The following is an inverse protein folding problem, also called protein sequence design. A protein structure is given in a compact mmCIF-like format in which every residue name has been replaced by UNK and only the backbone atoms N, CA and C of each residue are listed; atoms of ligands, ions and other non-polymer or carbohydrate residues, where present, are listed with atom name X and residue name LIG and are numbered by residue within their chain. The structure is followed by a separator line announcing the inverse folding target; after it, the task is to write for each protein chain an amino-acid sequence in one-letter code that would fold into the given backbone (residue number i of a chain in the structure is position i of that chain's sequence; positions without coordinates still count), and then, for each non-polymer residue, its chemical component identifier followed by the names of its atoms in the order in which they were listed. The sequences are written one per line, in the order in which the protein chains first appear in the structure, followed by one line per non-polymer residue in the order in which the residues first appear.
data_IF_417845297053
#
_entry.id   IF_417845297053
#
_cell.length_a   1.000
_cell.length_b   1.000
_cell.length_c   1.000
_cell.angle_alpha   90.00
_cell.angle_beta   90.00
_cell.angle_gamma   90.00
#
_symmetry.space_group_name_H-M   'P 1'
#
loop_
_entity.id
_entity.type
_entity.pdbx_description
1 polymer ?
#
# COMPACT_ATOMS: atom_id res chain seq x y z
N UNK A 1 45.10 51.18 18.22
CA UNK A 1 44.42 51.26 17.11
C UNK A 1 43.87 50.00 16.33
N UNK A 2 43.01 49.72 16.22
CA UNK A 2 42.52 48.22 16.05
C UNK A 2 42.33 48.00 14.75
N UNK A 3 43.44 46.25 14.82
CA UNK A 3 43.51 45.29 13.17
C UNK A 3 42.00 44.86 13.00
N UNK A 4 42.30 45.37 11.41
CA UNK A 4 41.37 44.78 10.18
C UNK A 4 40.48 43.74 10.95
N UNK A 5 39.32 43.62 10.65
CA UNK A 5 38.25 42.34 10.93
C UNK A 5 38.77 41.73 9.90
N UNK A 6 39.30 40.48 9.97
CA UNK A 6 39.38 39.26 8.58
C UNK A 6 38.09 39.09 8.37
N UNK A 7 37.62 39.52 7.28
CA UNK A 7 35.51 38.78 7.09
C UNK A 7 35.65 37.35 7.02
N UNK A 8 35.54 37.02 8.10
CA UNK A 8 34.86 35.51 8.04
C UNK A 8 33.52 35.48 7.02
N UNK A 9 33.95 34.81 5.90
CA UNK A 9 32.86 34.67 4.73
C UNK A 9 32.38 33.23 5.75
N UNK A 10 31.14 33.52 6.07
CA UNK A 10 30.15 32.77 6.41
C UNK A 10 29.47 31.76 5.50
N UNK A 11 30.32 30.78 4.97
CA UNK A 11 29.92 29.73 4.36
C UNK A 11 28.06 29.00 4.86
N UNK A 12 27.57 29.76 4.06
CA UNK A 12 25.93 28.94 4.22
C UNK A 12 25.86 27.81 3.77
N UNK A 13 26.47 26.45 4.25
CA UNK A 13 26.45 25.43 4.21
C UNK A 13 24.39 25.33 3.71
N UNK A 14 24.07 26.05 2.12
CA UNK A 14 22.61 25.33 1.92
C UNK A 14 22.34 23.61 1.82
N UNK A 15 21.84 22.81 2.47
CA UNK A 15 21.41 21.45 2.67
C UNK A 15 21.25 21.63 1.10
N UNK A 16 21.76 20.97 0.43
CA UNK A 16 20.84 20.42 -0.70
C UNK A 16 19.69 19.84 -0.42
N UNK A 17 18.60 20.41 -0.34
CA UNK A 17 16.94 19.59 0.02
C UNK A 17 16.73 18.82 -1.40
N UNK A 18 16.66 17.30 -0.90
CA UNK A 18 15.47 16.93 -2.13
C UNK A 18 14.39 16.14 -1.27
N UNK A 19 13.85 15.46 -2.16
CA UNK A 19 12.65 14.63 -1.83
C UNK A 19 13.30 13.38 -0.77
N UNK A 20 14.41 13.00 -0.73
CA UNK A 20 15.04 12.15 0.28
C UNK A 20 15.20 13.00 1.84
N UNK A 21 15.54 13.94 1.94
CA UNK A 21 15.70 14.53 2.98
C UNK A 21 15.14 14.95 3.98
N UNK A 22 13.44 14.51 4.34
CA UNK A 22 12.82 14.39 5.26
C UNK A 22 12.67 13.50 5.78
N UNK A 23 13.37 12.17 5.56
CA UNK A 23 13.15 10.99 5.88
C UNK A 23 14.44 10.24 6.49
N UNK A 24 14.72 9.04 6.83
CA UNK A 24 16.20 7.99 7.36
C UNK A 24 16.91 8.35 5.70
N UNK A 25 16.03 8.29 4.45
CA UNK A 25 16.87 8.26 3.46
C UNK A 25 17.71 9.85 3.26
N UNK A 26 17.23 10.71 3.83
CA UNK A 26 18.25 12.07 4.13
C UNK A 26 19.21 11.86 5.15
N UNK A 27 19.63 10.66 5.70
CA UNK A 27 20.78 10.05 6.42
C UNK A 27 21.45 9.10 5.47
N UNK A 28 21.05 8.95 4.58
CA UNK A 28 21.31 8.03 3.16
C UNK A 28 22.21 8.94 2.31
N UNK A 29 21.82 10.19 2.01
CA UNK A 29 22.79 11.23 1.53
C UNK A 29 23.76 11.37 1.95
N UNK A 30 23.94 10.85 2.84
CA UNK A 30 25.72 11.07 3.69
C UNK A 30 26.09 9.64 3.57
N UNK A 31 25.78 8.61 3.30
CA UNK A 31 25.82 7.11 3.13
C UNK A 31 26.17 6.56 1.91
N UNK A 32 25.83 7.30 1.37
CA UNK A 32 25.80 6.90 -0.45
C UNK A 32 27.18 8.05 -0.99
N UNK A 33 27.73 8.27 -0.23
CA UNK A 33 29.31 8.99 -0.27
C UNK A 33 30.16 8.00 -1.64
N UNK A 34 30.35 8.54 -3.00
CA UNK A 34 30.69 8.22 -4.31
C UNK A 34 29.99 7.25 -5.53
N UNK A 35 28.45 7.13 -4.77
CA UNK A 35 27.33 6.78 -6.18
C UNK A 35 27.32 7.52 -7.00
N UNK A 36 27.03 7.32 -8.17
CA UNK A 36 27.29 8.05 -9.53
C UNK A 36 25.64 7.34 -9.98
N UNK A 37 24.94 6.56 -9.60
CA UNK A 37 23.70 5.99 -10.09
C UNK A 37 22.79 6.59 -9.44
N UNK A 38 21.80 7.11 -10.05
CA UNK A 38 20.17 7.82 -9.82
C UNK A 38 19.37 6.92 -8.91
N UNK A 39 18.40 7.43 -7.56
CA UNK A 39 17.47 6.73 -7.30
C UNK A 39 16.43 6.81 -7.54
N UNK A 40 15.87 5.77 -8.00
CA UNK A 40 14.29 5.54 -8.06
C UNK A 40 13.43 6.05 -6.45
N UNK A 41 12.55 6.58 -7.17
CA UNK A 41 11.70 7.40 -5.84
C UNK A 41 10.25 7.11 -5.87
N UNK A 42 9.55 5.90 -5.67
CA UNK A 42 8.08 6.64 -5.87
C UNK A 42 7.29 7.39 -4.64
N UNK A 43 7.02 8.94 -4.72
CA UNK A 43 6.40 9.03 -2.94
C UNK A 43 5.20 8.90 -2.77
N UNK A 44 4.95 9.40 -1.56
CA UNK A 44 3.48 9.14 -0.83
C UNK A 44 2.31 9.87 -1.61
N UNK A 45 2.26 10.11 -2.72
CA UNK A 45 1.73 10.53 -3.88
C UNK A 45 1.29 9.91 -4.85
N UNK A 46 2.00 8.91 -5.12
CA UNK A 46 2.35 7.82 -5.76
C UNK A 46 3.21 8.01 -7.03
N UNK A 47 3.51 9.14 -7.02
CA UNK A 47 4.53 9.68 -8.27
C UNK A 47 6.01 9.30 -8.54
N UNK A 48 6.45 8.72 -9.04
CA UNK A 48 7.54 8.04 -9.76
C UNK A 48 8.82 9.83 -9.85
N UNK A 49 9.79 9.14 -9.68
CA UNK A 49 11.32 9.98 -9.55
C UNK A 49 12.16 9.56 -9.88
N UNK A 50 12.72 9.85 -10.30
CA UNK A 50 14.55 9.96 -10.51
C UNK A 50 15.44 11.06 -10.20
N UNK A 51 15.78 10.38 -9.01
CA UNK A 51 16.67 11.57 -8.20
C UNK A 51 18.15 11.29 -8.36
N UNK A 52 18.73 12.30 -8.90
CA UNK A 52 19.93 12.41 -9.64
C UNK A 52 21.19 12.22 -8.54
N UNK A 53 22.46 11.23 -8.65
CA UNK A 53 23.74 10.88 -7.79
C UNK A 53 24.36 12.39 -7.61
N UNK A 54 23.55 13.54 -8.31
CA UNK A 54 24.16 15.03 -7.86
C UNK A 54 23.66 15.70 -6.29
N UNK A 55 22.66 14.86 -5.90
CA UNK A 55 21.92 15.28 -4.91
C UNK A 55 22.27 14.40 -3.43
N UNK A 56 22.64 12.99 -3.81
CA UNK A 56 22.62 12.63 -2.51
C UNK A 56 24.08 11.83 -2.77
N UNK A 57 24.83 11.91 -3.93
CA UNK A 57 25.97 10.98 -3.91
C UNK A 57 27.65 12.08 -3.86
N UNK A 58 27.51 13.03 -3.23
CA UNK A 58 28.22 14.35 -3.19
C UNK A 58 29.65 13.90 -2.77
N UNK A 59 30.38 12.82 -3.03
CA UNK A 59 32.06 13.32 -3.00
C UNK A 59 32.14 11.86 -3.47
N UNK A 60 32.51 12.17 -4.83
CA UNK A 60 33.85 11.45 -5.88
C UNK A 60 35.08 11.52 -4.28
N UNK A 61 35.66 10.57 -3.57
CA UNK A 61 37.06 10.51 -3.24
C UNK A 61 38.07 10.03 -3.91
N UNK A 62 39.01 10.38 -4.05
CA UNK A 62 40.52 10.11 -4.56
C UNK A 62 41.13 9.48 -2.83
N UNK A 63 41.29 8.21 -3.30
CA UNK A 63 42.06 7.52 -2.53
C UNK A 63 43.43 7.54 -2.97
N UNK A 64 44.03 8.11 -2.08
CA UNK A 64 45.75 7.67 -1.66
C UNK A 64 46.40 6.72 -1.17
N UNK A 65 46.70 5.66 -1.64
CA UNK A 65 47.35 4.76 -0.42
C UNK A 65 46.25 4.02 0.41
N UNK A 66 45.12 3.98 0.25
CA UNK A 66 43.83 3.15 0.87
C UNK A 66 43.63 4.67 2.97
N UNK A 67 44.48 5.54 2.41
CA UNK A 67 43.81 6.61 3.64
C UNK A 67 43.54 7.60 3.19
N UNK A 68 41.73 7.98 3.89
CA UNK A 68 41.46 8.70 3.55
C UNK A 68 41.66 10.39 4.68
N UNK A 69 41.72 11.18 3.42
CA UNK A 69 42.12 12.59 4.60
C UNK A 69 40.53 13.56 3.96
N UNK A 70 39.93 13.51 5.14
CA UNK A 70 39.11 14.68 5.75
C UNK A 70 39.41 14.98 7.37
N UNK A 71 39.89 16.52 7.80
CA UNK A 71 39.46 17.01 9.08
C UNK A 71 38.55 16.10 9.79
N UNK A 72 37.31 15.43 9.59
CA UNK A 72 36.29 15.98 10.41
C UNK A 72 35.44 14.30 10.67
N UNK A 73 35.80 13.25 9.73
CA UNK A 73 35.10 12.02 10.14
C UNK A 73 36.63 11.14 9.76
N UNK A 74 36.79 10.69 11.05
CA UNK A 74 37.83 9.23 11.01
C UNK A 74 37.32 7.53 10.55
N UNK A 75 36.55 7.26 9.70
CA UNK A 75 35.93 6.13 9.46
C UNK A 75 34.93 5.88 8.75
N UNK A 76 35.24 5.56 7.10
CA UNK A 76 35.45 4.85 5.91
C UNK A 76 35.61 3.15 6.27
N UNK A 77 34.57 2.69 5.68
CA UNK A 77 33.89 0.90 5.06
C UNK A 77 32.85 1.09 5.05
N UNK A 78 32.95 -0.27 4.01
CA UNK A 78 31.60 -0.13 3.48
C UNK A 78 30.30 -0.47 4.56
N UNK A 79 29.30 0.45 4.96
CA UNK A 79 28.43 0.50 5.99
C UNK A 79 27.49 -0.76 5.27
N UNK A 80 27.28 -1.84 6.19
CA UNK A 80 26.03 -2.75 6.08
C UNK A 80 24.81 -1.62 6.11
N UNK A 81 23.74 -1.47 5.57
CA UNK A 81 22.58 -0.93 5.24
C UNK A 81 22.13 -1.23 6.85
N UNK A 82 21.85 -1.02 8.03
CA UNK A 82 20.93 -1.59 9.12
C UNK A 82 20.10 -2.27 8.67
N UNK A 83 19.61 -3.05 7.65
CA UNK A 83 18.70 -4.22 6.99
C UNK A 83 19.59 -4.88 6.11
N UNK A 84 21.10 -4.85 5.68
CA UNK A 84 21.77 -5.37 4.53
C UNK A 84 22.32 -6.64 5.49
N UNK A 85 22.82 -6.90 6.58
CA UNK A 85 22.69 -8.06 7.07
C UNK A 85 21.73 -9.11 6.95
N UNK A 86 21.95 -10.11 5.88
CA UNK A 86 20.89 -10.81 5.14
C UNK A 86 20.00 -11.43 5.57
N UNK A 87 19.36 -11.68 7.32
CA UNK A 87 19.11 -12.13 8.23
C UNK A 87 17.43 -11.57 8.28
N UNK A 88 17.51 -10.02 8.24
CA UNK A 88 16.15 -9.31 8.58
C UNK A 88 15.68 -8.52 7.08
N UNK A 89 15.43 -8.84 5.83
CA UNK A 89 14.76 -8.53 4.81
C UNK A 89 14.16 -9.27 4.39
N UNK A 90 14.25 -10.46 4.57
CA UNK A 90 13.56 -11.88 3.68
C UNK A 90 12.24 -12.43 3.76
N UNK A 91 11.88 -11.65 4.97
CA UNK A 91 10.46 -12.28 4.92
C UNK A 91 9.50 -11.97 3.81
N UNK A 92 9.67 -11.29 2.63
CA UNK A 92 8.71 -11.02 2.08
C UNK A 92 9.60 -11.02 0.19
N UNK A 93 11.21 -11.56 -0.33
CA UNK A 93 11.55 -11.80 -1.37
C UNK A 93 11.45 -12.68 -1.46
N UNK A 94 11.66 -14.25 -0.75
CA UNK A 94 11.89 -15.44 -1.18
C UNK A 94 9.93 -16.05 -1.04
N UNK A 95 9.34 -14.78 -2.03
CA UNK A 95 7.36 -15.53 -1.97
C UNK A 95 7.06 -16.33 -1.07
N UNK A 96 7.25 -16.81 0.42
CA UNK A 96 6.75 -17.45 1.19
C UNK A 96 5.06 -17.72 1.04
N UNK A 97 4.81 -19.06 1.32
CA UNK A 97 3.37 -18.93 1.43
C UNK A 97 2.68 -18.15 2.18
N UNK A 98 1.52 -17.93 2.22
CA UNK A 98 1.12 -16.81 3.39
C UNK A 98 1.80 -17.72 4.61
N UNK A 99 1.56 -19.33 4.96
CA UNK A 99 1.35 -19.89 6.64
C UNK A 99 3.13 -19.68 6.67
N UNK A 100 4.28 -19.83 5.60
CA UNK A 100 5.54 -19.69 5.98
C UNK A 100 6.18 -18.04 6.46
N UNK A 101 4.78 -17.26 6.03
CA UNK A 101 5.31 -16.02 6.12
C UNK A 101 4.88 -15.55 7.91
N UNK A 102 3.90 -16.06 8.19
CA UNK A 102 3.04 -15.88 9.28
C UNK A 102 4.07 -16.61 10.35
N UNK A 103 4.65 -18.01 10.07
CA UNK A 103 5.30 -18.76 10.93
C UNK A 103 6.54 -17.44 11.28
N UNK A 104 7.37 -17.18 10.57
CA UNK A 104 8.37 -16.29 10.26
C UNK A 104 7.95 -15.31 11.41
N UNK A 105 6.61 -14.69 11.29
CA UNK A 105 6.19 -13.38 12.18
C UNK A 105 6.40 -14.90 13.61
N UNK A 106 5.71 -15.21 13.68
CA UNK A 106 5.27 -15.87 15.12
C UNK A 106 6.70 -16.15 15.45
N UNK A 107 7.78 -16.69 15.03
CA UNK A 107 8.54 -17.13 15.69
C UNK A 107 9.48 -15.60 16.29
N UNK A 108 9.60 -14.66 15.35
CA UNK A 108 9.74 -13.20 16.28
C UNK A 108 9.12 -12.65 17.47
N UNK A 109 7.54 -13.24 17.72
CA UNK A 109 7.17 -12.52 18.24
C UNK A 109 7.39 -13.59 19.75
N UNK A 110 7.97 -14.76 19.60
CA UNK A 110 8.29 -15.91 20.61
C UNK A 110 9.53 -15.32 21.39
N UNK A 111 10.49 -15.11 20.25
CA UNK A 111 11.62 -14.09 20.84
C UNK A 111 11.68 -13.18 21.65
N UNK A 112 10.81 -12.57 21.83
CA UNK A 112 9.87 -11.45 22.50
C UNK A 112 9.78 -12.13 24.49
N UNK A 113 10.71 -11.52 25.22
CA UNK A 113 10.35 -11.24 26.70
C UNK A 113 9.00 -11.11 27.15
N UNK A 114 8.46 -12.02 27.69
CA UNK A 114 6.75 -12.14 27.72
C UNK A 114 6.67 -10.39 28.84
N UNK A 115 7.42 -10.64 30.03
CA UNK A 115 7.61 -9.56 31.02
C UNK A 115 7.83 -8.08 30.61
N UNK A 116 8.58 -8.21 30.00
CA UNK A 116 9.09 -7.18 28.99
C UNK A 116 8.04 -6.76 28.20
N UNK A 117 7.22 -7.05 27.31
CA UNK A 117 5.99 -6.66 26.65
C UNK A 117 4.75 -6.08 27.75
N UNK A 118 4.89 -6.98 28.99
CA UNK A 118 3.90 -6.46 29.86
C UNK A 118 4.23 -4.85 30.43
N UNK A 119 5.38 -4.69 30.50
CA UNK A 119 6.13 -3.43 30.97
C UNK A 119 6.17 -2.04 30.19
N UNK A 120 6.57 -2.67 29.07
CA UNK A 120 5.99 -1.96 27.81
C UNK A 120 4.46 -1.30 27.08
N UNK A 121 3.90 -2.09 27.40
CA UNK A 121 2.31 -1.80 27.50
C UNK A 121 1.78 -1.18 28.53
N UNK A 122 2.29 -1.56 29.63
CA UNK A 122 1.87 -0.89 30.89
C UNK A 122 2.56 0.59 30.69
N UNK A 123 3.61 0.76 30.19
CA UNK A 123 4.57 2.18 30.14
C UNK A 123 3.64 2.77 29.14
N UNK A 124 3.62 2.48 27.87
CA UNK A 124 2.59 3.45 26.58
C UNK A 124 1.93 3.61 27.64
N UNK A 125 0.63 2.89 27.89
CA UNK A 125 -0.89 3.19 28.01
C UNK A 125 -1.33 3.75 29.98
N UNK A 126 -0.16 3.46 30.72
CA UNK A 126 -0.44 4.14 32.34
C UNK A 126 0.51 5.55 32.32
N UNK A 127 2.12 5.20 32.28
CA UNK A 127 3.06 5.73 32.23
C UNK A 127 3.38 6.65 31.29
N UNK A 128 3.17 6.75 30.13
CA UNK A 128 3.37 8.45 28.91
C UNK A 128 1.93 9.02 29.26
N UNK A 129 2.35 10.45 29.45
CA UNK A 129 1.57 11.50 29.32
C UNK A 129 1.20 11.73 27.86
N UNK A 130 -0.21 12.47 28.09
CA UNK A 130 -0.80 12.89 26.53
C UNK A 130 0.36 13.38 25.90
N UNK A 131 0.83 14.07 26.19
CA UNK A 131 1.78 15.33 25.85
C UNK A 131 2.74 14.55 25.25
N UNK A 132 3.08 13.54 26.09
CA UNK A 132 4.84 12.68 25.90
C UNK A 132 4.17 12.21 24.35
N UNK A 133 3.12 11.03 24.41
CA UNK A 133 2.22 10.57 23.19
C UNK A 133 2.49 11.24 22.14
N UNK A 134 1.95 12.85 22.41
CA UNK A 134 2.05 13.88 21.47
C UNK A 134 3.47 14.07 20.53
N UNK A 135 4.65 14.14 21.11
CA UNK A 135 5.78 14.37 20.74
C UNK A 135 6.23 13.62 20.49
N UNK A 136 6.00 11.93 20.77
CA UNK A 136 6.59 10.64 20.04
C UNK A 136 5.91 11.09 18.64
N UNK A 137 4.38 11.23 18.32
CA UNK A 137 3.61 10.85 17.40
C UNK A 137 4.26 12.02 16.41
N UNK A 138 4.71 13.18 16.99
CA UNK A 138 5.42 14.27 15.87
C UNK A 138 6.19 14.74 15.30
N UNK A 139 6.73 13.01 15.44
CA UNK A 139 8.34 13.15 14.98
C UNK A 139 7.66 12.37 13.44
N UNK A 140 6.21 11.57 13.27
CA UNK A 140 5.74 10.83 11.59
C UNK A 140 4.82 11.78 11.83
N UNK A 141 4.21 12.37 12.10
CA UNK A 141 3.00 13.29 11.99
C UNK A 141 2.37 14.24 12.80
N UNK A 142 1.25 14.89 12.78
CA UNK A 142 0.52 16.05 13.28
C UNK A 142 -0.62 15.26 14.10
N UNK A 143 -0.09 15.92 15.55
CA UNK A 143 -0.87 14.68 16.32
C UNK A 143 -2.43 15.05 16.76
N UNK A 144 -3.05 16.10 16.01
CA UNK A 144 -4.45 16.18 15.92
C UNK A 144 -4.89 15.59 14.67
N UNK A 145 -3.88 15.72 13.46
CA UNK A 145 -4.28 14.44 12.59
C UNK A 145 -4.50 13.01 13.25
N UNK A 146 -3.54 12.32 13.99
CA UNK A 146 -3.14 10.96 14.81
C UNK A 146 -4.44 11.06 15.29
N UNK A 147 -4.95 11.72 16.53
CA UNK A 147 -6.10 11.64 17.33
C UNK A 147 -7.41 11.83 16.17
N UNK A 148 -7.43 12.43 15.34
CA UNK A 148 -8.48 12.38 14.05
C UNK A 148 -8.66 10.48 13.62
N UNK A 149 -7.07 10.25 12.86
CA UNK A 149 -6.89 9.19 12.65
C UNK A 149 -7.62 8.04 13.33
N UNK A 150 -7.08 7.75 14.49
CA UNK A 150 -7.87 6.95 15.64
C UNK A 150 -9.02 6.97 16.27
N UNK A 151 -9.55 7.91 15.34
CA UNK A 151 -11.49 8.06 15.96
C UNK A 151 -11.56 9.20 17.11
N UNK A 152 -10.47 10.00 17.61
CA UNK A 152 -10.83 11.25 18.85
C UNK A 152 -11.71 12.03 18.41
N UNK A 153 -12.88 12.31 18.99
CA UNK A 153 -13.71 13.28 18.89
C UNK A 153 -13.66 14.52 20.23
N UNK A 154 -14.79 15.26 19.78
CA UNK A 154 -14.70 16.51 20.55
C UNK A 154 -15.03 16.05 22.59
N UNK A 155 -15.37 14.50 22.18
CA UNK A 155 -16.15 14.08 23.38
C UNK A 155 -15.25 12.80 24.40
N UNK A 156 -13.87 12.48 23.09
CA UNK A 156 -12.91 11.90 23.98
C UNK A 156 -11.61 12.37 23.03
N UNK A 157 -10.85 13.71 23.24
CA UNK A 157 -10.12 13.66 22.65
C UNK A 157 -8.23 13.56 23.12
N UNK A 158 -8.67 12.57 23.75
CA UNK A 158 -7.11 11.58 24.25
C UNK A 158 -6.78 10.76 23.67
N UNK A 159 -5.37 10.18 22.86
CA UNK A 159 -4.51 9.54 22.86
C UNK A 159 -5.38 7.69 23.07
N UNK A 160 -4.84 8.09 24.96
CA UNK A 160 -4.75 6.83 25.55
C UNK A 160 -6.56 6.20 25.73
N UNK A 161 -7.82 7.01 25.42
CA UNK A 161 -9.08 6.25 25.27
C UNK A 161 -9.27 5.70 24.02
N UNK A 162 -8.32 6.43 22.85
CA UNK A 162 -8.68 5.77 21.41
C UNK A 162 -7.83 4.92 21.06
N UNK A 163 -6.82 4.62 21.99
CA UNK A 163 -5.66 3.80 21.23
C UNK A 163 -4.99 2.86 22.86
N UNK A 164 -5.29 1.58 22.14
CA UNK A 164 -4.85 0.48 23.20
C UNK A 164 -3.72 -0.45 22.65
N UNK A 165 -2.90 -0.19 23.19
CA UNK A 165 -1.71 -1.62 22.86
C UNK A 165 -1.28 -2.52 24.03
N UNK A 166 -1.54 -3.88 23.92
CA UNK A 166 -1.10 -4.86 24.50
C UNK A 166 -0.09 -5.49 23.98
N UNK A 167 1.03 -5.72 24.36
CA UNK A 167 1.91 -5.99 23.28
C UNK A 167 1.97 -7.52 23.61
N UNK A 168 1.92 -7.78 25.02
CA UNK A 168 1.59 -9.27 25.61
C UNK A 168 0.55 -10.35 24.50
N UNK A 169 -0.32 -9.40 24.00
CA UNK A 169 -1.38 -10.35 23.62
C UNK A 169 -0.66 -10.69 22.23
N UNK A 170 0.73 -10.38 21.97
CA UNK A 170 1.31 -10.73 20.49
C UNK A 170 2.38 -11.92 20.81
N UNK A 171 2.75 -12.27 22.18
CA UNK A 171 3.08 -13.81 22.91
C UNK A 171 2.18 -14.76 23.14
N UNK A 172 1.15 -14.45 23.60
CA UNK A 172 -0.31 -15.33 23.17
C UNK A 172 -0.90 -15.86 22.35
N UNK A 173 -0.42 -14.81 21.71
CA UNK A 173 -0.74 -15.17 20.24
C UNK A 173 -0.04 -15.91 19.53
N UNK A 174 0.89 -16.04 19.34
CA UNK A 174 2.56 -16.36 18.65
C UNK A 174 2.16 -18.06 19.49
N UNK A 175 1.90 -18.48 20.89
CA UNK A 175 1.94 -19.39 21.73
C UNK A 175 1.04 -20.58 21.34
N UNK A 176 0.34 -20.00 20.01
CA UNK A 176 -0.57 -21.05 19.63
C UNK A 176 -0.44 -21.66 18.91
N UNK A 177 -0.58 -23.19 18.63
CA UNK A 177 -0.68 -23.62 17.28
C UNK A 177 -1.59 -22.96 16.29
N UNK A 178 -0.94 -22.90 15.28
CA UNK A 178 -0.98 -22.02 13.83
C UNK A 178 -1.39 -23.33 12.41
N UNK A 179 -1.47 -24.76 12.30
CA UNK A 179 -1.94 -25.66 11.58
C UNK A 179 -2.23 -25.47 10.64
N UNK A 180 -3.70 -24.80 10.51
CA UNK A 180 -4.67 -24.80 9.25
C UNK A 180 -4.98 -23.20 9.47
N UNK A 181 -4.57 -23.02 10.57
CA UNK A 181 -5.47 -21.61 11.17
C UNK A 181 -4.88 -20.52 11.39
N UNK A 182 -5.25 -19.21 10.95
CA UNK A 182 -4.45 -18.02 11.53
C UNK A 182 -5.54 -17.29 12.67
N UNK A 183 -4.42 -16.28 13.28
CA UNK A 183 -5.23 -15.64 14.48
C UNK A 183 -6.28 -14.98 13.69
N UNK A 184 -7.56 -14.91 14.25
CA UNK A 184 -8.69 -14.18 14.40
C UNK A 184 -7.97 -12.30 14.18
N UNK A 185 -8.69 -11.60 12.80
CA UNK A 185 -8.27 -10.26 13.02
C UNK A 185 -8.79 -9.60 13.96
N UNK A 186 -10.11 -10.03 14.54
CA UNK A 186 -10.32 -9.79 16.63
C UNK A 186 -9.05 -9.91 17.52
N UNK A 187 -8.21 -10.90 16.99
CA UNK A 187 -7.38 -11.21 18.28
C UNK A 187 -6.00 -10.22 18.04
N UNK A 188 -5.99 -9.83 17.06
CA UNK A 188 -4.95 -8.93 16.38
C UNK A 188 -5.41 -7.46 16.70
N UNK A 189 -6.46 -7.00 16.29
CA UNK A 189 -6.69 -5.83 16.17
C UNK A 189 -8.10 -5.73 16.66
N UNK A 190 -8.49 -5.37 17.82
CA UNK A 190 -9.84 -5.10 18.28
C UNK A 190 -9.69 -4.95 19.75
N UNK A 191 -11.55 -4.80 20.61
CA UNK A 191 -11.26 -4.31 21.64
C UNK A 191 -10.21 -5.04 23.03
N UNK A 192 -10.14 -6.68 22.61
CA UNK A 192 -8.97 -6.89 23.31
C UNK A 192 -8.10 -7.69 22.89
N UNK A 193 -7.74 -7.42 21.88
CA UNK A 193 -6.75 -7.53 20.48
C UNK A 193 -5.30 -7.36 20.87
N UNK A 194 -4.46 -7.16 20.25
CA UNK A 194 -3.04 -6.42 20.84
C UNK A 194 -3.21 -5.11 20.43
N UNK A 195 -3.82 -4.65 19.93
CA UNK A 195 -4.19 -3.14 19.47
C UNK A 195 -5.73 -2.69 18.77
N UNK A 196 -6.04 -1.79 19.68
CA UNK A 196 -7.43 -1.49 19.51
C UNK A 196 -7.51 0.12 19.03
N UNK A 197 -8.28 0.38 18.13
CA UNK A 197 -8.43 1.73 17.59
C UNK A 197 -9.85 2.07 17.48
N UNK A 198 -10.60 2.90 18.40
CA UNK A 198 -12.02 3.76 18.55
C UNK A 198 -12.45 3.71 17.18
N UNK A 199 -11.56 4.72 15.99
CA UNK A 199 -12.21 4.31 14.58
C UNK A 199 -12.50 2.73 14.09
N UNK A 200 -12.33 1.85 14.39
CA UNK A 200 -12.32 0.95 14.10
C UNK A 200 -13.24 0.18 14.92
N UNK A 201 -13.67 0.33 15.92
CA UNK A 201 -15.30 0.08 16.75
C UNK A 201 -16.20 -0.79 16.03
N UNK A 202 -16.33 -1.96 16.54
CA UNK A 202 -17.16 -2.36 14.84
C UNK A 202 -16.67 -2.98 13.79
N UNK A 203 -15.82 -2.39 13.29
CA UNK A 203 -14.75 -3.06 12.51
C UNK A 203 -14.63 -4.51 12.65
N UNK A 204 -13.89 -5.01 13.58
CA UNK A 204 -14.16 -6.13 14.15
C UNK A 204 -14.66 -7.42 13.90
N UNK A 205 -16.45 -7.04 13.83
CA UNK A 205 -17.46 -7.83 13.90
C UNK A 205 -17.77 -7.99 12.59
N UNK A 206 -17.24 -6.75 11.59
CA UNK A 206 -17.91 -6.78 10.53
C UNK A 206 -16.65 -7.34 9.09
N UNK A 207 -15.75 -6.18 8.90
CA UNK A 207 -14.56 -6.48 8.62
C UNK A 207 -13.84 -7.33 8.71
N UNK A 208 -13.62 -7.31 9.95
CA UNK A 208 -13.02 -8.76 10.69
C UNK A 208 -13.08 -10.28 10.56
N UNK A 209 -14.38 -10.38 10.49
CA UNK A 209 -15.48 -12.00 10.11
C UNK A 209 -15.01 -11.75 8.15
N UNK A 210 -15.22 -11.34 7.47
CA UNK A 210 -14.75 -11.04 6.03
C UNK A 210 -13.70 -11.39 5.93
N UNK A 211 -12.41 -10.76 6.79
CA UNK A 211 -10.68 -10.71 6.23
C UNK A 211 -10.75 -11.99 6.67
N UNK A 212 -11.08 -12.43 7.70
CA UNK A 212 -10.74 -14.14 8.02
C UNK A 212 -11.14 -15.19 7.15
N UNK A 213 -12.38 -15.49 6.94
CA UNK A 213 -12.89 -16.01 5.82
C UNK A 213 -12.20 -16.37 4.68
N UNK A 214 -11.60 -14.77 3.61
CA UNK A 214 -10.63 -14.48 2.96
C UNK A 214 -9.29 -15.40 3.08
N UNK A 215 -8.86 -14.84 4.50
CA UNK A 215 -7.79 -15.19 4.92
C UNK A 215 -7.50 -16.88 4.83
N UNK A 216 -8.44 -17.66 5.53
CA UNK A 216 -8.73 -19.29 5.49
C UNK A 216 -8.83 -19.82 3.92
N UNK A 217 -9.82 -19.14 2.62
CA UNK A 217 -9.67 -19.36 1.71
C UNK A 217 -8.21 -18.94 0.93
N UNK A 218 -7.19 -18.27 1.22
CA UNK A 218 -5.82 -18.25 0.56
C UNK A 218 -5.48 -19.18 1.01
N UNK A 219 -5.11 -19.66 2.35
CA UNK A 219 -4.04 -21.04 3.28
C UNK A 219 -4.35 -21.89 1.97
N UNK A 220 -6.06 -22.23 2.38
CA UNK A 220 -6.78 -23.43 1.46
C UNK A 220 -6.48 -23.47 -0.05
N UNK A 221 -6.27 -22.58 -0.43
CA UNK A 221 -5.86 -22.03 -1.81
C UNK A 221 -4.60 -22.92 -2.15
N UNK A 222 -3.50 -22.10 -1.48
CA UNK A 222 -2.15 -22.68 -1.48
C UNK A 222 -1.96 -24.28 -0.95
N UNK A 223 -2.69 -24.98 -0.05
CA UNK A 223 -2.73 -26.25 0.41
C UNK A 223 -3.42 -27.24 -0.87
N UNK A 224 -3.69 -26.84 -2.31
CA UNK A 224 -4.84 -26.69 -2.61
C UNK A 224 -5.90 -28.08 -2.60
N UNK A 225 -6.93 -27.35 -1.11
CA UNK A 225 -8.01 -27.49 -0.77
C UNK A 225 -9.63 -27.36 -1.25
N UNK A 226 -9.40 -26.32 -2.23
CA UNK A 226 -10.43 -25.47 -3.02
C UNK A 226 -10.82 -26.17 -4.30
N UNK A 227 -12.36 -26.08 -4.67
CA UNK A 227 -13.13 -26.26 -5.98
C UNK A 227 -12.59 -25.19 -6.74
N UNK A 228 -12.57 -25.96 -8.09
CA UNK A 228 -12.61 -24.91 -8.89
C UNK A 228 -13.34 -23.99 -8.85
N UNK A 229 -14.51 -24.00 -8.36
CA UNK A 229 -15.20 -22.65 -8.62
C UNK A 229 -15.16 -21.70 -7.59
N UNK A 230 -14.40 -21.87 -6.30
CA UNK A 230 -13.68 -21.14 -5.14
C UNK A 230 -12.62 -20.73 -5.86
N UNK A 231 -12.08 -21.22 -6.64
CA UNK A 231 -10.91 -21.00 -7.28
C UNK A 231 -10.88 -19.90 -8.08
N UNK A 232 -11.99 -19.75 -8.35
CA UNK A 232 -12.33 -18.57 -9.12
C UNK A 232 -12.52 -17.37 -8.65
N UNK A 233 -12.90 -17.49 -7.22
CA UNK A 233 -14.07 -16.24 -6.76
C UNK A 233 -12.79 -14.97 -6.25
N UNK A 234 -13.12 -13.58 -6.63
CA UNK A 234 -12.56 -12.78 -5.91
C UNK A 234 -12.28 -12.79 -4.07
N UNK A 235 -10.95 -12.48 -4.04
CA UNK A 235 -10.65 -12.61 -2.49
C UNK A 235 -9.73 -11.04 -2.17
N UNK A 236 -10.38 -10.29 -1.35
CA UNK A 236 -9.56 -9.54 -0.82
C UNK A 236 -8.23 -9.48 -0.49
N UNK A 237 -7.78 -10.39 0.17
CA UNK A 237 -6.43 -11.00 1.05
C UNK A 237 -5.53 -10.84 -0.10
N UNK A 238 -6.01 -11.90 -1.35
CA UNK A 238 -5.22 -11.52 -2.45
C UNK A 238 -5.16 -10.63 -3.28
N UNK A 239 -5.84 -9.62 -3.32
CA UNK A 239 -5.81 -8.44 -3.99
C UNK A 239 -4.82 -7.60 -3.08
N UNK A 240 -4.68 -7.40 -1.77
CA UNK A 240 -3.77 -6.56 -0.59
C UNK A 240 -2.40 -7.59 -1.02
N UNK A 241 -2.50 -8.61 -1.28
CA UNK A 241 -1.10 -9.41 -1.38
C UNK A 241 -0.45 -8.82 -2.66
N UNK A 242 -0.81 -9.25 -3.78
CA UNK A 242 -0.89 -8.74 -5.47
C UNK A 242 -0.02 -6.98 -4.89
N UNK A 243 -1.17 -6.07 -4.49
CA UNK A 243 -0.92 -4.70 -4.27
C UNK A 243 0.65 -4.46 -3.64
N UNK A 244 0.90 -5.28 -2.20
CA UNK A 244 1.73 -5.22 -1.41
C UNK A 244 3.21 -5.51 -2.08
N UNK A 245 3.04 -7.14 -3.54
CA UNK A 245 4.32 -7.64 -3.76
C UNK A 245 4.56 -6.76 -4.84
N UNK A 246 3.81 -5.65 -5.77
CA UNK A 246 4.08 -5.29 -6.76
C UNK A 246 3.55 -6.26 -7.37
N UNK A 247 3.04 -7.56 -7.99
CA UNK A 247 2.51 -8.37 -8.52
C UNK A 247 1.23 -8.29 -9.89
N UNK A 248 1.23 -8.59 -10.75
CA UNK A 248 -0.03 -8.34 -11.72
C UNK A 248 -1.15 -9.55 -10.43
N UNK A 249 -2.08 -8.87 -10.91
CA UNK A 249 -3.29 -9.35 -10.14
C UNK A 249 -4.24 -10.31 -11.39
N UNK A 250 -4.02 -9.41 -12.23
CA UNK A 250 -5.12 -10.05 -13.78
C UNK A 250 -3.91 -10.98 -14.89
N UNK A 251 -4.57 -10.46 -16.03
CA UNK A 251 -4.11 -11.14 -17.34
C UNK A 251 -2.96 -10.24 -17.98
N UNK A 252 -3.37 -8.56 -17.60
CA UNK A 252 -2.11 -7.84 -17.69
C UNK A 252 -2.47 -6.84 -18.81
N UNK A 253 -1.62 -6.05 -19.39
CA UNK A 253 -2.15 -5.03 -20.40
C UNK A 253 -1.71 -5.87 -21.36
N UNK A 254 -1.01 -6.75 -21.96
CA UNK A 254 -0.52 -6.88 -23.29
C UNK A 254 -1.53 -8.62 -23.34
N UNK A 255 -2.07 -8.94 -23.27
CA UNK A 255 -3.16 -9.77 -22.84
C UNK A 255 -4.49 -8.89 -23.38
N UNK A 256 -5.10 -7.61 -22.63
CA UNK A 256 -5.78 -7.05 -23.32
C UNK A 256 -5.95 -6.66 -24.19
N UNK A 257 -4.53 -6.31 -24.83
CA UNK A 257 -4.46 -5.72 -26.07
C UNK A 257 -5.41 -5.89 -27.31
N UNK A 258 -5.03 -7.91 -27.17
CA UNK A 258 -5.37 -9.08 -28.35
C UNK A 258 -7.58 -8.59 -28.76
N UNK A 259 -8.09 -8.54 -27.67
CA UNK A 259 -9.77 -8.15 -27.62
C UNK A 259 -9.96 -6.59 -27.65
N UNK A 260 -10.76 -6.14 -28.92
CA UNK A 260 -11.58 -4.99 -28.70
C UNK A 260 -11.75 -4.48 -28.08
N UNK A 261 -13.06 -5.46 -27.11
CA UNK A 261 -14.50 -5.21 -26.72
C UNK A 261 -12.70 -4.66 -25.14
N UNK A 262 -12.07 -5.83 -24.54
CA UNK A 262 -11.43 -5.52 -23.61
C UNK A 262 -10.23 -4.26 -23.59
N UNK A 263 -10.14 -3.48 -24.56
CA UNK A 263 -9.43 -2.17 -24.76
C UNK A 263 -10.52 -0.81 -24.07
N UNK A 264 -11.87 -1.32 -24.53
CA UNK A 264 -12.88 -0.42 -24.08
C UNK A 264 -12.62 -0.36 -22.27
N UNK A 265 -12.75 -1.53 -21.97
CA UNK A 265 -12.67 -1.96 -20.42
C UNK A 265 -11.63 -1.67 -19.64
N UNK A 266 -10.14 -1.93 -20.36
CA UNK A 266 -9.02 -1.68 -19.70
C UNK A 266 -8.10 -0.54 -20.85
N UNK A 267 -9.03 0.85 -21.02
CA UNK A 267 -8.52 2.05 -21.46
C UNK A 267 -6.75 2.84 -20.87
N UNK A 268 -6.47 2.68 -19.71
CA UNK A 268 -5.80 2.74 -19.00
C UNK A 268 -4.48 2.08 -19.51
N UNK A 269 -4.48 0.74 -20.12
CA UNK A 269 -3.10 0.08 -20.47
C UNK A 269 -2.48 0.87 -21.88
N UNK A 270 -3.71 1.55 -22.82
CA UNK A 270 -3.06 2.18 -23.88
C UNK A 270 -2.59 3.69 -24.14
N UNK A 271 -3.26 4.68 -22.58
CA UNK A 271 -3.16 5.97 -23.01
C UNK A 271 -1.66 6.21 -23.80
N UNK A 272 -2.26 7.20 -24.15
CA UNK A 272 -0.88 8.08 -25.14
C UNK A 272 -0.51 9.63 -24.75
N UNK A 273 -1.62 9.84 -23.43
CA UNK A 273 -1.51 11.09 -22.87
C UNK A 273 -0.11 10.82 -21.68
N UNK A 274 0.34 11.80 -21.45
CA UNK A 274 1.49 11.87 -20.42
C UNK A 274 0.36 13.19 -19.39
N UNK A 275 1.04 12.80 -18.43
CA UNK A 275 0.69 13.49 -17.63
C UNK A 275 1.81 15.23 -17.49
N UNK A 276 1.25 16.37 -17.50
CA UNK A 276 2.07 17.09 -16.92
C UNK A 276 2.66 17.73 -15.75
N UNK A 277 4.00 17.28 -16.10
CA UNK A 277 4.63 17.36 -14.51
C UNK A 277 5.29 18.94 -13.95
N UNK A 278 4.41 19.56 -14.97
CA UNK A 278 5.48 20.67 -14.62
C UNK A 278 4.62 21.63 -13.65
N UNK A 279 3.35 21.26 -13.09
CA UNK A 279 2.85 22.06 -11.83
C UNK A 279 3.15 21.61 -10.58
N UNK A 280 4.01 20.09 -10.59
CA UNK A 280 4.20 19.66 -8.90
C UNK A 280 5.63 20.49 -8.99
N UNK A 281 5.82 20.05 -7.32
CA UNK A 281 7.14 21.11 -6.83
C UNK A 281 8.17 20.06 -7.39
N UNK A 282 8.97 20.91 -8.22
CA UNK A 282 10.50 20.44 -8.70
C UNK A 282 11.67 21.17 -7.99
N UNK A 283 12.46 19.51 -7.26
CA UNK A 283 13.44 20.56 -6.41
C UNK A 283 14.91 19.73 -7.19
N UNK A 284 15.98 20.46 -7.72
CA UNK A 284 16.91 20.79 -7.92
C UNK A 284 17.38 18.57 -8.29
N UNK A 285 17.64 18.72 -9.60
CA UNK A 285 18.33 16.69 -9.72
C UNK A 285 17.38 15.87 -9.57
N UNK A 286 16.17 16.27 -9.35
CA UNK A 286 14.76 15.39 -9.34
C UNK A 286 14.05 15.32 -11.03
N UNK A 287 13.36 14.43 -11.39
CA UNK A 287 12.86 14.36 -12.27
C UNK A 287 11.74 13.58 -12.60
N UNK A 288 10.39 13.88 -12.63
CA UNK A 288 9.27 12.84 -12.24
C UNK A 288 9.58 12.51 -13.72
N UNK A 289 8.42 11.33 -13.80
CA UNK A 289 8.44 10.14 -14.99
C UNK A 289 6.86 9.26 -14.89
N UNK A 290 6.80 9.25 -16.36
CA UNK A 290 5.32 8.29 -16.56
C UNK A 290 6.02 6.87 -16.80
N UNK A 291 5.46 6.15 -15.93
CA UNK A 291 5.88 4.77 -15.99
C UNK A 291 4.67 4.02 -16.89
N UNK A 292 4.97 3.22 -17.50
CA UNK A 292 4.65 2.13 -18.08
C UNK A 292 3.40 1.37 -17.56
N UNK A 293 1.93 1.45 -17.65
CA UNK A 293 0.95 0.46 -16.93
C UNK A 293 1.45 -1.01 -17.60
N UNK A 294 1.20 -1.90 -16.89
CA UNK A 294 1.47 -3.28 -16.92
C UNK A 294 0.02 -4.29 -16.44
N UNK A 295 -0.98 -3.88 -15.60
CA UNK A 295 -1.88 -4.29 -15.25
C UNK A 295 -2.54 -3.77 -14.44
N UNK A 296 -4.28 -3.58 -14.69
CA UNK A 296 -5.30 -2.58 -14.15
C UNK A 296 -6.14 -3.18 -13.12
N UNK A 297 -6.66 -2.68 -11.77
CA UNK A 297 -7.55 -3.31 -11.05
C UNK A 297 -8.96 -2.53 -11.11
N UNK A 298 -10.24 -2.55 -11.14
CA UNK A 298 -11.12 -1.67 -11.34
C UNK A 298 -12.28 -2.29 -10.59
N UNK A 299 -12.97 -1.09 -9.67
CA UNK A 299 -13.97 -1.62 -9.14
C UNK A 299 -15.48 -1.40 -10.11
N UNK A 300 -16.11 -2.25 -9.72
CA UNK A 300 -17.58 -2.37 -10.63
C UNK A 300 -18.59 -2.80 -9.61
N UNK A 301 -19.73 -2.89 -10.08
CA UNK A 301 -21.60 -3.17 -9.31
C UNK A 301 -22.39 -3.18 -9.91
N UNK A 302 -22.83 -3.80 -9.44
CA UNK A 302 -24.23 -4.36 -10.11
C UNK A 302 -25.50 -3.63 -9.75
N UNK A 303 -26.04 -3.18 -11.26
CA UNK A 303 -27.43 -2.28 -11.23
C UNK A 303 -28.43 -3.26 -11.99
N UNK A 304 -28.93 -3.13 -13.15
CA UNK A 304 -29.88 -3.83 -13.45
C UNK A 304 -28.58 -4.79 -14.53
N UNK A 305 -27.66 -4.02 -14.77
CA UNK A 305 -26.09 -4.82 -15.85
C UNK A 305 -25.35 -5.02 -14.89
N UNK A 306 -23.88 -5.57 -15.24
CA UNK A 306 -23.06 -5.27 -14.83
C UNK A 306 -22.07 -4.01 -15.53
N UNK A 307 -21.95 -2.94 -14.23
CA UNK A 307 -21.29 -1.24 -14.48
C UNK A 307 -19.68 -1.72 -14.15
N UNK A 308 -18.58 -1.24 -15.21
CA UNK A 308 -17.50 -1.18 -14.29
C UNK A 308 -16.87 0.82 -14.72
N UNK A 309 -15.75 1.31 -13.89
CA UNK A 309 -15.84 2.76 -13.98
C UNK A 309 -14.26 2.45 -15.33
N UNK A 310 -14.92 3.44 -16.17
CA UNK A 310 -14.29 3.92 -17.01
C UNK A 310 -13.02 4.29 -17.19
N UNK A 311 -12.21 4.08 -18.37
CA UNK A 311 -11.11 5.27 -18.16
C UNK A 311 -11.57 6.03 -18.91
N UNK A 312 -10.78 7.64 -18.44
CA UNK A 312 -11.12 8.42 -19.73
C UNK A 312 -10.97 8.25 -21.06
N UNK A 313 -9.61 7.08 -21.03
CA UNK A 313 -9.83 7.29 -22.38
C UNK A 313 -10.24 6.06 -22.77
N UNK A 314 -10.57 6.41 -23.81
CA UNK A 314 -11.35 5.09 -24.72
C UNK A 314 -11.21 4.66 -25.93
N UNK A 315 -11.70 4.00 -26.49
CA UNK A 315 -10.67 3.45 -28.03
C UNK A 315 -12.30 3.39 -28.41
N UNK A 316 -12.31 3.98 -29.96
CA UNK A 316 -13.75 3.79 -30.92
C UNK A 316 -13.80 2.13 -31.41
N UNK A 317 -15.37 1.82 -31.39
CA UNK A 317 -15.70 0.61 -31.75
C UNK A 317 -15.08 0.58 -33.47
N UNK A 318 -14.84 1.49 -33.92
CA UNK A 318 -14.02 1.39 -36.04
C UNK A 318 -12.69 0.57 -35.77
N UNK A 319 -12.30 0.14 -34.93
CA UNK A 319 -10.90 -0.85 -34.91
C UNK A 319 -9.42 -0.06 -35.56
N UNK A 320 -9.61 1.52 -35.45
CA UNK A 320 -8.71 2.15 -35.48
C UNK A 320 -8.06 2.81 -33.89
N UNK A 321 -6.86 2.90 -33.73
CA UNK A 321 -6.32 2.97 -32.51
C UNK A 321 -6.40 4.42 -31.76
N UNK A 322 -7.64 5.48 -32.45
CA UNK A 322 -7.45 6.61 -32.31
C UNK A 322 -8.37 6.75 -30.59
N UNK A 323 -7.59 7.09 -29.20
CA UNK A 323 -8.02 7.29 -28.22
C UNK A 323 -9.00 8.56 -28.37
N UNK A 324 -10.22 8.59 -27.70
CA UNK A 324 -11.10 9.58 -27.39
C UNK A 324 -10.75 10.09 -26.16
N UNK A 325 -11.04 11.13 -25.24
CA UNK A 325 -10.95 12.11 -24.26
C UNK A 325 -12.57 12.23 -23.89
N UNK A 326 -13.23 11.57 -24.39
CA UNK A 326 -14.78 11.94 -24.24
C UNK A 326 -15.60 11.77 -23.03
N UNK A 327 -15.23 10.31 -22.83
CA UNK A 327 -15.71 9.49 -21.33
C UNK A 327 -15.69 10.17 -20.66
N UNK A 328 -17.19 10.17 -19.55
CA UNK A 328 -16.96 10.77 -17.88
C UNK A 328 -16.61 9.49 -17.54
N UNK A 329 -15.50 10.06 -17.25
CA UNK A 329 -14.87 9.10 -15.75
C UNK A 329 -15.60 9.20 -14.57
N UNK A 330 -16.35 10.02 -14.29
CA UNK A 330 -17.27 9.92 -12.67
C UNK A 330 -18.28 9.27 -12.94
N UNK A 331 -18.35 8.57 -13.97
CA UNK A 331 -19.87 7.59 -13.64
C UNK A 331 -19.30 5.98 -14.14
N UNK A 332 -20.41 5.26 -13.66
CA UNK A 332 -20.13 4.29 -14.22
C UNK A 332 -21.04 3.84 -15.24
N UNK A 333 -20.11 2.54 -15.93
CA UNK A 333 -20.60 2.33 -17.39
C UNK A 333 -21.00 0.88 -17.43
N UNK A 334 -21.99 0.36 -18.56
CA UNK A 334 -22.41 -0.78 -18.51
C UNK A 334 -21.32 -1.51 -19.54
N UNK A 335 -20.90 -3.13 -19.02
CA UNK A 335 -19.53 -3.42 -20.67
C UNK A 335 -20.64 -3.23 -21.64
N UNK A 336 -19.57 -3.78 -22.84
CA UNK A 336 -19.22 -3.09 -24.03
C UNK A 336 -20.17 -4.47 -24.57
N UNK A 337 -21.13 -4.48 -25.59
CA UNK A 337 -22.22 -5.79 -26.00
C UNK A 337 -20.88 -6.56 -27.25
N UNK A 338 -20.25 -5.87 -27.52
CA UNK A 338 -18.80 -6.58 -28.71
C UNK A 338 -18.65 -6.99 -28.42
N UNK A 339 -17.98 -8.33 -29.14
CA UNK A 339 -17.24 -9.72 -28.92
C UNK A 339 -17.77 -11.04 -27.65
N UNK A 340 -19.23 -10.05 -27.18
CA UNK A 340 -19.82 -11.70 -26.14
C UNK A 340 -19.38 -10.66 -24.92
N UNK A 341 -18.61 -9.70 -24.67
CA UNK A 341 -17.95 -9.30 -23.19
C UNK A 341 -19.07 -9.10 -22.34
N UNK A 342 -20.17 -8.57 -22.62
CA UNK A 342 -20.82 -8.09 -21.62
C UNK A 342 -21.95 -9.39 -21.15
N UNK A 343 -21.88 -10.30 -21.91
CA UNK A 343 -22.65 -12.08 -21.83
C UNK A 343 -21.78 -12.27 -20.86
N UNK A 344 -19.89 -12.35 -21.08
CA UNK A 344 -19.04 -12.83 -20.54
C UNK A 344 -18.64 -12.47 -19.03
N UNK A 345 -18.67 -10.79 -19.04
CA UNK A 345 -18.91 -10.48 -17.71
C UNK A 345 -19.76 -10.38 -16.56
N UNK A 346 -21.22 -10.64 -17.39
CA UNK A 346 -22.96 -10.70 -16.40
C UNK A 346 -22.71 -12.15 -15.80
N UNK A 347 -22.32 -13.14 -16.60
CA UNK A 347 -21.94 -14.64 -15.71
C UNK A 347 -20.84 -14.76 -14.99
N UNK A 348 -19.76 -14.01 -14.81
CA UNK A 348 -18.65 -14.31 -14.20
C UNK A 348 -18.75 -13.14 -13.00
N UNK A 349 -20.05 -12.01 -12.98
CA UNK A 349 -19.94 -11.24 -11.95
C UNK A 349 -20.75 -12.61 -10.91
N UNK A 350 -21.70 -12.96 -11.14
CA UNK A 350 -22.09 -14.21 -10.12
C UNK A 350 -21.52 -15.45 -9.68
N UNK A 351 -20.56 -16.10 -10.69
CA UNK A 351 -19.87 -17.05 -10.43
C UNK A 351 -18.35 -16.47 -9.55
N UNK A 352 -18.11 -15.39 -9.72
CA UNK A 352 -16.37 -15.53 -9.35
C UNK A 352 -16.00 -14.10 -8.99
N UNK A 353 -17.52 -13.38 -8.18
CA UNK A 353 -17.53 -11.80 -7.60
C UNK A 353 -16.36 -10.75 -8.37
N UNK A 354 -16.42 -10.86 -9.69
CA UNK A 354 -16.28 -9.96 -10.90
C UNK A 354 -15.69 -10.72 -11.94
N UNK A 355 -15.18 -9.89 -13.22
CA UNK A 355 -14.81 -10.31 -14.24
C UNK A 355 -13.03 -9.68 -14.66
N UNK A 356 -12.05 -10.44 -14.85
CA UNK A 356 -11.16 -10.00 -14.71
C UNK A 356 -10.37 -9.08 -13.89
N UNK A 357 -9.75 -8.19 -14.11
CA UNK A 357 -9.16 -7.20 -13.56
C UNK A 357 -10.44 -6.32 -12.48
N UNK A 358 -11.65 -6.53 -12.81
CA UNK A 358 -12.97 -6.33 -12.55
C UNK A 358 -13.14 -6.79 -11.36
N UNK A 359 -13.82 -6.21 -10.24
CA UNK A 359 -13.93 -6.53 -8.58
C UNK A 359 -15.42 -5.89 -8.65
N UNK A 360 -16.48 -6.85 -8.18
CA UNK A 360 -17.88 -6.67 -7.41
C UNK A 360 -17.32 -5.64 -5.97
N UNK A 361 -17.76 -4.49 -5.63
CA UNK A 361 -17.27 -4.09 -5.10
C UNK A 361 -18.68 -3.76 -4.01
N UNK A 362 -19.65 -4.30 -4.24
CA UNK A 362 -20.64 -4.31 -4.16
C UNK A 362 -20.77 -5.26 -3.03
N UNK A 363 -20.42 -6.85 -3.58
CA UNK A 363 -20.36 -7.77 -2.92
C UNK A 363 -21.60 -8.59 -3.25
N UNK A 364 -22.44 -8.42 -3.85
CA UNK A 364 -23.65 -8.57 -4.30
C UNK A 364 -23.84 -10.32 -4.34
N UNK A 365 -22.75 -11.17 -4.32
CA UNK A 365 -23.00 -12.17 -4.17
C UNK A 365 -22.44 -12.97 -3.17
N UNK A 366 -21.89 -11.83 -2.30
CA UNK A 366 -21.85 -12.55 -0.92
C UNK A 366 -22.87 -13.17 -0.15
N UNK A 367 -22.75 -14.28 0.01
CA UNK A 367 -24.14 -15.12 0.24
C UNK A 367 -24.63 -14.59 1.66
N UNK A 368 -25.91 -14.40 2.04
CA UNK A 368 -26.44 -13.74 2.56
C UNK A 368 -26.81 -15.55 3.68
N UNK A 369 -25.87 -15.37 4.92
CA UNK A 369 -26.74 -16.26 6.00
C UNK A 369 -27.66 -16.22 6.24
N UNK A 370 -29.15 -16.54 6.01
CA UNK A 370 -29.87 -16.90 6.71
C UNK A 370 -30.22 -17.56 7.81
N UNK A 371 -29.76 -16.76 9.11
CA UNK A 371 -29.53 -17.11 10.33
C UNK A 371 -31.37 -17.17 10.58
N UNK A 372 -31.80 -18.10 10.84
CA UNK A 372 -33.12 -18.60 10.75
C UNK A 372 -33.91 -18.24 12.53
N UNK A 373 -33.02 -17.09 12.88
CA UNK A 373 -33.41 -16.58 14.29
C UNK A 373 -34.44 -15.67 13.90
N UNK A 374 -35.50 -15.16 15.04
CA UNK A 374 -36.44 -14.16 14.88
C UNK A 374 -35.78 -12.68 14.83
N UNK A 375 -34.21 -13.03 14.98
CA UNK A 375 -33.22 -11.61 15.25
C UNK A 375 -33.07 -11.34 13.26
N UNK A 376 -32.91 -11.94 12.52
CA UNK A 376 -33.17 -11.71 11.04
C UNK A 376 -34.00 -10.71 10.13
N UNK A 377 -35.15 -10.47 11.37
CA UNK A 377 -35.73 -9.31 10.80
C UNK A 377 -35.83 -8.23 11.55
N UNK A 378 -35.05 -7.97 12.23
CA UNK A 378 -34.60 -6.59 12.47
C UNK A 378 -32.95 -6.39 12.08
N UNK A 379 -32.49 -6.98 11.79
CA UNK A 379 -30.44 -6.89 11.53
C UNK A 379 -30.99 -6.71 10.06
N UNK A 380 -30.68 -5.82 9.20
CA UNK A 380 -30.25 -5.40 7.95
C UNK A 380 -29.58 -6.03 6.75
N UNK A 381 -28.68 -5.81 6.01
CA UNK A 381 -27.63 -6.82 5.34
C UNK A 381 -26.64 -7.77 6.16
N UNK A 382 -26.35 -8.64 5.40
CA UNK A 382 -25.19 -9.80 6.37
C UNK A 382 -23.96 -9.27 6.66
N UNK A 383 -23.22 -9.38 7.81
CA UNK A 383 -22.22 -8.88 8.58
C UNK A 383 -20.88 -8.96 7.51
N UNK A 384 -21.19 -10.55 6.74
CA UNK A 384 -20.33 -10.37 5.27
C UNK A 384 -20.44 -9.53 4.69
N UNK A 385 -21.32 -9.68 3.98
CA UNK A 385 -22.00 -8.36 2.76
C UNK A 385 -20.99 -7.01 3.10
N UNK A 386 -21.51 -6.79 4.31
CA UNK A 386 -21.13 -5.22 5.05
C UNK A 386 -19.82 -5.04 5.31
N UNK A 387 -18.87 -6.23 5.55
CA UNK A 387 -17.62 -6.50 5.47
C UNK A 387 -16.99 -6.44 4.53
N UNK A 388 -17.11 -7.28 3.56
CA UNK A 388 -16.84 -7.05 2.09
C UNK A 388 -16.47 -5.51 1.40
N UNK A 389 -17.86 -4.93 1.49
CA UNK A 389 -18.60 -3.55 0.97
C UNK A 389 -17.34 -3.07 1.90
N UNK A 390 -17.50 -2.61 2.84
CA UNK A 390 -16.75 -2.16 4.43
C UNK A 390 -14.95 -2.00 3.90
N UNK A 391 -14.53 -3.77 3.74
CA UNK A 391 -13.06 -3.45 2.99
C UNK A 391 -12.81 -2.27 1.35
N UNK A 392 -13.91 -3.30 0.44
CA UNK A 392 -13.49 -2.25 -0.83
C UNK A 392 -13.77 -0.79 -1.02
N UNK A 393 -14.75 -0.13 0.36
CA UNK A 393 -14.37 0.99 0.17
C UNK A 393 -13.50 1.79 0.95
N UNK A 394 -12.38 1.01 1.56
CA UNK A 394 -11.38 1.16 1.83
C UNK A 394 -10.44 0.92 0.89
N UNK A 395 -10.13 -0.12 0.18
CA UNK A 395 -9.38 -0.02 -1.02
C UNK A 395 -9.79 0.70 -2.42
N UNK A 396 -10.76 0.90 -2.67
CA UNK A 396 -11.75 1.99 -3.79
C UNK A 396 -12.16 3.25 -3.02
N UNK A 397 -11.22 3.71 -2.18
CA UNK A 397 -11.95 5.11 -1.62
C UNK A 397 -11.80 6.36 -2.51
N UNK A 398 -12.57 7.40 -2.70
CA UNK A 398 -12.42 8.44 -3.15
C UNK A 398 -13.77 8.52 -4.72
N UNK A 399 -13.78 9.07 -5.59
CA UNK A 399 -14.54 9.55 -6.53
C UNK A 399 -14.60 8.35 -7.36
N UNK A 400 -15.61 8.25 -8.29
CA UNK A 400 -15.45 7.09 -9.10
C UNK A 400 -14.53 6.93 -9.97
N UNK A 401 -13.90 8.08 -10.68
CA UNK A 401 -12.65 8.17 -11.16
C UNK A 401 -11.42 7.54 -10.60
N UNK A 402 -11.16 7.25 -9.08
CA UNK A 402 -10.31 6.90 -7.98
C UNK A 402 -10.46 5.44 -8.15
N UNK A 403 -11.63 5.03 -8.12
CA UNK A 403 -11.71 3.62 -7.95
C UNK A 403 -10.96 2.51 -8.93
N UNK A 404 -9.85 3.18 -9.65
CA UNK A 404 -8.95 2.04 -10.45
C UNK A 404 -7.65 2.36 -10.41
N UNK A 405 -6.81 1.11 -9.82
CA UNK A 405 -5.53 0.99 -9.79
C UNK A 405 -4.79 0.62 -10.67
N UNK A 406 -3.46 1.23 -10.95
CA UNK A 406 -2.50 0.63 -12.66
C UNK A 406 -1.31 -0.08 -11.76
N UNK A 407 -1.15 -1.08 -12.16
CA UNK A 407 0.51 -1.25 -12.06
C UNK A 407 1.63 -0.94 -12.92
N UNK A 408 2.36 0.08 -12.21
CA UNK A 408 3.18 0.86 -12.99
C UNK A 408 4.51 0.03 -13.07
N UNK A 409 5.26 0.35 -14.34
CA UNK A 409 6.74 -0.58 -14.35
C UNK A 409 7.40 0.43 -14.72
N UNK A 410 8.78 0.90 -13.82
CA UNK A 410 9.28 2.30 -14.14
C UNK A 410 10.84 0.99 -15.21
N UNK A 411 10.31 1.73 -15.93
CA UNK A 411 11.65 1.63 -17.57
C UNK A 411 13.27 1.66 -17.10
N UNK A 412 13.64 0.56 -17.28
CA UNK A 412 15.41 0.63 -17.07
C UNK A 412 15.81 0.27 -15.47
N UNK A 413 15.13 0.42 -14.53
CA UNK A 413 15.30 0.15 -12.96
C UNK A 413 15.20 -1.42 -12.60
N UNK A 414 16.08 -1.41 -11.39
CA UNK A 414 15.75 -3.29 -10.65
C UNK A 414 15.32 -3.07 -9.47
N UNK A 415 15.51 -1.67 -8.89
CA UNK A 415 14.80 -1.68 -7.66
C UNK A 415 14.61 -0.08 -7.16
N UNK A 416 13.53 0.42 -6.50
CA UNK A 416 12.84 2.14 -5.91
C UNK A 416 12.59 1.65 -4.27
N UNK A 417 12.63 2.61 -4.18
CA UNK A 417 12.22 3.60 -2.84
C UNK A 417 10.77 3.68 -2.74
N UNK A 418 10.07 2.68 -2.20
CA UNK A 418 8.45 3.79 -1.82
C UNK A 418 8.25 4.28 -0.73
N UNK A 419 7.17 5.09 -1.25
CA UNK A 419 6.78 5.51 0.06
C UNK A 419 5.58 5.42 0.10
N UNK A 420 5.03 4.49 1.28
CA UNK A 420 3.76 3.87 1.28
C UNK A 420 3.03 4.26 3.03
N UNK A 421 1.71 4.91 1.96
CA UNK A 421 0.62 5.44 3.81
C UNK A 421 0.10 4.04 3.82
N UNK A 422 0.15 3.93 4.84
CA UNK A 422 -0.36 2.82 6.25
C UNK A 422 -1.65 3.43 6.89
N UNK A 423 -2.53 2.68 6.75
CA UNK A 423 -3.37 3.22 7.82
C UNK A 423 -3.66 4.99 7.69
N UNK A 424 -3.59 5.33 6.90
CA UNK A 424 -3.96 6.85 6.67
C UNK A 424 -2.49 7.72 6.43
N UNK A 425 -2.17 8.49 7.79
CA UNK A 425 -1.37 8.87 7.99
C UNK A 425 0.18 8.60 8.12
N UNK A 426 0.52 7.29 8.48
CA UNK A 426 1.46 6.74 8.96
C UNK A 426 2.63 6.40 7.53
N UNK A 427 3.19 6.59 7.33
CA UNK A 427 4.38 6.83 6.00
C UNK A 427 5.72 5.61 6.53
N UNK A 428 5.76 4.66 5.51
CA UNK A 428 6.54 3.57 5.61
C UNK A 428 7.46 3.74 4.41
N UNK A 429 9.00 4.09 4.92
CA UNK A 429 9.81 4.05 3.50
C UNK A 429 10.30 2.53 3.10
N UNK A 430 9.90 2.17 2.05
CA UNK A 430 10.94 0.85 1.81
C UNK A 430 11.54 0.36 0.46
N UNK A 431 12.57 -0.21 1.09
CA UNK A 431 13.44 -0.62 -0.27
C UNK A 431 12.84 -1.53 -0.94
N UNK A 432 12.21 -1.14 -2.57
CA UNK A 432 11.38 -2.48 -3.07
C UNK A 432 12.44 -2.77 -4.30
N UNK A 433 12.59 -5.01 -4.17
CA UNK A 433 13.29 -5.68 -5.18
C UNK A 433 12.33 -5.01 -6.44
N UNK A 434 13.09 -5.16 -8.28
CA UNK A 434 11.83 -4.96 -9.21
C UNK A 434 11.45 -3.75 -9.31
N UNK A 435 11.16 -3.29 -10.51
CA UNK A 435 10.84 -2.27 -10.85
C UNK A 435 8.74 -1.80 -10.84
N UNK A 436 7.84 -2.27 -10.27
CA UNK A 436 6.81 -2.30 -10.23
C UNK A 436 6.27 -2.41 -9.16
N UNK A 437 4.78 -1.15 -8.99
CA UNK A 437 3.92 -0.57 -8.18
C UNK A 437 2.61 -0.37 -8.56
N UNK A 438 2.04 -1.06 -7.80
CA UNK A 438 0.92 -0.42 -7.13
C UNK A 438 0.37 1.07 -6.60
N UNK A 439 -0.11 2.25 -7.82
CA UNK A 439 -1.12 3.21 -6.94
C UNK A 439 -2.24 3.49 -8.39
N UNK A 440 -2.87 4.89 -7.72
CA UNK A 440 -4.48 4.77 -8.55
C UNK A 440 -3.93 5.08 -9.92
N UNK A 441 -4.81 5.06 -10.64
CA UNK A 441 -4.53 5.54 -11.91
C UNK A 441 -4.92 6.86 -12.32
N UNK A 442 -5.49 7.34 -11.41
CA UNK A 442 -6.25 9.12 -10.99
C UNK A 442 -4.76 9.12 -11.09
N UNK A 443 -3.82 9.37 -10.36
CA UNK A 443 -2.15 9.93 -9.96
C UNK A 443 -1.83 10.54 -11.29
N UNK A 444 -1.99 9.60 -12.00
CA UNK A 444 -1.23 9.97 -13.26
C UNK A 444 -2.07 10.66 -14.52
N UNK A 445 -3.59 11.24 -14.09
CA UNK A 445 -4.61 11.55 -15.32
C UNK A 445 -5.02 10.63 -15.80
N UNK A 446 -4.72 9.22 -15.65
CA UNK A 446 -5.47 8.23 -16.67
C UNK A 446 -6.98 7.53 -16.05
#
# INVERSE_FOLDING_TARGET
MPQQDSSVRKKSNYKRWSSLSPHHFGDWAHSSEGSTNSIYLVNKDGFAKEVSAEVHGQKRRNLRDGRMIDKVNTWFGPRSVPFSDGNTSRIWEEKPTLMEGWQSIKDQFLNLEYQELIELSKWFQDTLSEKDKCEMIEVVMDCDKFKTAIGASWWSNSIKSNLKVNFAKLSEIASKEWIDDLPKFSEVIGSKGFLYISKLSSYEAKFGRMFDIWLKKEIDREANKLSEKDLSRKNGVDLIRKILTSQMYSEGCEEYKKNAGERIVYGECFTKDHKDFGKLPQSNGEKYMFPKVVDVVKAARWFSEPGFVPSKYVFTESGTPEQTSKVNDKQWISYPKTGGLFWQANSKFWASDGWKGVIDVECATVPVQKDTSLASWFVGEPLEKRGCVEFYRLVFSGDIKDKRWCLFEIPETKSFVKETQVFGPFMVSSWNNGNRFWTRCSTYEI
#
